data_IF_239747369705
#
_entry.id   IF_239747369705
#
_cell.length_a   1.000
_cell.length_b   1.000
_cell.length_c   1.000
_cell.angle_alpha   90.00
_cell.angle_beta   90.00
_cell.angle_gamma   90.00
#
_symmetry.space_group_name_H-M   'P 1'
#
loop_
_entity.id
_entity.type
_entity.pdbx_description
1 polymer ?
#
# COMPACT_ATOMS: atom_id res chain seq x y z
N UNK A 1 30.66 4.16 -2.00
CA UNK A 1 29.06 3.63 -2.22
C UNK A 1 29.83 1.97 -3.08
N UNK A 2 29.68 0.72 -2.66
CA UNK A 2 30.18 -0.17 -3.32
C UNK A 2 30.08 -0.36 -4.88
N UNK A 3 30.88 -1.56 -4.97
CA UNK A 3 30.83 -1.52 -6.86
C UNK A 3 28.86 -1.92 -6.99
N UNK A 4 28.88 -3.08 -6.31
CA UNK A 4 27.28 -3.74 -6.36
C UNK A 4 26.27 -2.36 -6.09
N UNK A 5 26.47 -1.80 -5.03
CA UNK A 5 25.66 -0.58 -4.75
C UNK A 5 25.46 0.39 -6.12
N UNK A 6 26.38 0.95 -6.78
CA UNK A 6 26.32 1.57 -7.75
C UNK A 6 25.93 1.07 -8.67
N UNK A 7 25.97 -0.32 -9.38
CA UNK A 7 25.44 -0.74 -10.23
C UNK A 7 23.99 -1.24 -9.83
N UNK A 8 23.37 -1.46 -8.93
CA UNK A 8 22.04 -1.72 -8.31
C UNK A 8 21.82 -0.20 -8.56
N UNK A 9 21.81 0.69 -8.33
CA UNK A 9 21.19 2.09 -8.12
C UNK A 9 21.19 2.37 -9.19
N UNK A 10 21.89 2.44 -10.39
CA UNK A 10 22.04 2.35 -12.12
C UNK A 10 20.98 1.68 -12.33
N UNK A 11 20.59 -0.04 -11.60
CA UNK A 11 19.61 -0.71 -12.37
C UNK A 11 18.12 0.10 -11.97
N UNK A 12 17.85 0.70 -10.70
CA UNK A 12 16.57 1.51 -10.27
C UNK A 12 16.64 2.70 -11.01
N UNK A 13 17.62 2.90 -11.22
CA UNK A 13 17.63 4.46 -12.60
C UNK A 13 16.88 4.51 -13.69
N UNK A 14 17.09 3.15 -13.95
CA UNK A 14 17.03 2.52 -15.82
C UNK A 14 15.82 2.14 -15.52
N UNK A 15 15.31 1.21 -14.47
CA UNK A 15 13.74 0.75 -14.00
C UNK A 15 12.37 2.07 -14.28
N UNK A 16 13.44 3.36 -13.22
CA UNK A 16 12.51 4.38 -13.28
C UNK A 16 12.23 4.98 -14.52
N UNK A 17 13.64 5.08 -15.14
CA UNK A 17 13.62 5.31 -16.72
C UNK A 17 12.64 5.31 -17.67
N UNK A 18 12.16 3.96 -17.82
CA UNK A 18 10.99 3.12 -18.52
C UNK A 18 9.36 3.69 -17.99
N UNK A 19 9.46 4.16 -16.88
CA UNK A 19 7.69 4.83 -16.14
C UNK A 19 7.12 5.60 -16.92
N UNK A 20 8.05 7.05 -17.25
CA UNK A 20 7.28 7.84 -17.99
C UNK A 20 6.85 7.51 -19.25
N UNK A 21 6.87 6.26 -19.85
CA UNK A 21 6.22 6.14 -21.49
C UNK A 21 4.96 5.76 -20.81
N UNK A 22 5.22 5.16 -19.73
CA UNK A 22 3.98 3.45 -19.31
C UNK A 22 2.79 5.11 -18.60
N UNK A 23 3.31 6.13 -17.94
CA UNK A 23 2.37 6.93 -17.83
C UNK A 23 1.91 7.82 -18.53
N UNK A 24 2.48 8.26 -20.08
CA UNK A 24 2.00 8.81 -20.92
C UNK A 24 0.75 7.86 -21.44
N UNK A 25 1.18 6.74 -21.69
CA UNK A 25 0.47 5.59 -22.06
C UNK A 25 -1.11 5.49 -21.42
N UNK A 26 -1.15 5.51 -20.04
CA UNK A 26 -1.68 5.48 -19.30
C UNK A 26 -2.99 6.89 -19.59
N UNK A 27 -1.91 8.57 -19.34
CA UNK A 27 -2.94 9.39 -19.85
C UNK A 27 -3.83 9.41 -21.09
N UNK A 28 -3.04 8.80 -21.97
CA UNK A 28 -3.48 8.89 -23.44
C UNK A 28 -5.19 7.82 -23.03
N UNK A 29 -5.15 6.36 -22.33
CA UNK A 29 -6.26 5.66 -22.50
C UNK A 29 -7.07 6.75 -21.41
N UNK A 30 -6.81 7.23 -20.55
CA UNK A 30 -7.42 7.58 -19.35
C UNK A 30 -8.53 9.53 -20.16
N UNK A 31 -8.01 9.76 -21.05
CA UNK A 31 -8.35 10.73 -22.09
C UNK A 31 -9.24 10.67 -23.09
N UNK A 32 -9.16 8.90 -23.09
CA UNK A 32 -10.45 8.47 -23.85
C UNK A 32 -11.85 8.50 -23.22
N UNK A 33 -11.99 8.47 -21.93
CA UNK A 33 -13.12 8.51 -20.85
C UNK A 33 -13.82 7.56 -21.43
N UNK A 34 -13.46 5.77 -21.41
CA UNK A 34 -14.38 5.20 -21.74
C UNK A 34 -14.11 3.90 -21.08
N UNK A 35 -15.51 3.08 -20.80
CA UNK A 35 -15.17 1.64 -20.16
C UNK A 35 -14.29 0.31 -20.84
N UNK A 36 -14.30 1.08 -22.26
CA UNK A 36 -13.82 0.08 -23.21
C UNK A 36 -12.03 -0.16 -22.49
N UNK A 37 -11.32 1.06 -22.67
CA UNK A 37 -9.80 1.11 -21.91
C UNK A 37 -9.57 0.74 -20.58
N UNK A 38 -10.34 -0.08 -20.26
CA UNK A 38 -10.17 -0.24 -19.07
C UNK A 38 -9.24 -1.87 -18.75
N UNK A 39 -9.27 -2.30 -19.28
CA UNK A 39 -8.92 -3.57 -19.87
C UNK A 39 -6.85 -3.60 -20.06
N UNK A 40 -6.98 -2.43 -20.92
CA UNK A 40 -5.73 -1.91 -20.72
C UNK A 40 -4.95 -0.92 -20.34
N UNK A 41 -5.70 0.11 -19.11
CA UNK A 41 -5.52 0.15 -18.28
C UNK A 41 -4.76 -0.61 -17.40
N UNK A 42 -5.64 -1.61 -16.60
CA UNK A 42 -5.69 -2.81 -15.77
C UNK A 42 -3.79 -3.45 -16.28
N UNK A 43 -3.52 -3.53 -17.52
CA UNK A 43 -2.54 -3.90 -18.02
C UNK A 43 -0.95 -3.34 -17.43
N UNK A 44 -1.20 -1.69 -18.16
CA UNK A 44 -0.59 -0.53 -17.44
C UNK A 44 -0.15 -1.06 -15.95
N UNK A 45 -1.39 -0.56 -14.99
CA UNK A 45 -1.34 -1.38 -13.91
C UNK A 45 -0.35 -2.43 -13.15
N UNK A 46 -0.49 -3.56 -14.62
CA UNK A 46 0.12 -4.44 -13.86
C UNK A 46 1.83 -4.56 -14.30
N UNK A 47 2.04 -3.70 -15.61
CA UNK A 47 3.39 -3.56 -15.63
C UNK A 47 4.00 -2.49 -14.82
N UNK A 48 3.67 -1.86 -14.05
CA UNK A 48 3.61 -0.35 -13.28
C UNK A 48 4.09 -1.55 -12.20
N UNK A 49 3.13 -2.33 -11.37
CA UNK A 49 3.45 -3.14 -10.40
C UNK A 49 4.46 -4.20 -10.60
N UNK A 50 4.80 -4.68 -11.52
CA UNK A 50 5.90 -5.67 -12.26
C UNK A 50 7.16 -5.28 -11.72
N UNK A 51 7.65 -3.48 -12.77
CA UNK A 51 8.93 -2.63 -12.21
C UNK A 51 9.10 -2.67 -10.82
N UNK A 52 8.07 -1.94 -9.85
CA UNK A 52 8.05 -1.38 -8.90
C UNK A 52 7.99 -2.95 -8.07
N UNK A 53 7.70 -4.02 -7.76
CA UNK A 53 8.39 -4.84 -6.79
C UNK A 53 10.00 -5.35 -7.20
N UNK A 54 10.24 -5.13 -8.71
CA UNK A 54 11.71 -5.54 -9.03
C UNK A 54 12.36 -4.86 -8.67
N UNK A 55 12.31 -3.31 -8.42
CA UNK A 55 13.22 -2.31 -7.63
C UNK A 55 13.10 -2.61 -6.09
N UNK A 56 11.60 -3.23 -5.79
CA UNK A 56 11.96 -3.80 -3.73
C UNK A 56 12.55 -4.67 -3.61
N UNK A 57 12.15 -5.52 -4.52
CA UNK A 57 12.63 -7.03 -3.82
C UNK A 57 14.19 -7.24 -4.12
N UNK A 58 14.69 -6.84 -5.07
CA UNK A 58 15.99 -6.98 -5.79
C UNK A 58 17.14 -5.69 -5.50
N UNK A 59 17.25 -4.72 -5.69
CA UNK A 59 17.81 -3.53 -5.92
C UNK A 59 17.99 -2.63 -4.47
N UNK A 60 16.52 -2.15 -3.95
CA UNK A 60 16.57 -1.31 -3.30
C UNK A 60 16.93 -1.67 -1.84
N UNK A 61 16.95 -3.34 -1.17
CA UNK A 61 17.60 -3.42 -0.08
C UNK A 61 18.71 -3.16 -0.03
N UNK A 62 19.86 -3.25 -1.28
CA UNK A 62 21.49 -3.29 -1.31
C UNK A 62 21.96 -1.62 -1.32
N UNK A 63 21.10 -0.61 -1.56
CA UNK A 63 20.78 0.71 -1.26
C UNK A 63 21.24 1.28 0.05
N UNK A 64 22.28 1.69 0.44
CA UNK A 64 22.95 1.50 1.82
C UNK A 64 23.08 3.71 2.13
N UNK A 65 23.23 4.05 0.98
CA UNK A 65 23.04 5.48 0.91
C UNK A 65 21.74 5.95 1.79
N UNK A 66 21.61 6.63 2.80
CA UNK A 66 20.16 7.42 3.01
C UNK A 66 19.97 8.64 2.37
N UNK A 67 20.48 9.63 1.76
CA UNK A 67 20.21 10.43 0.70
C UNK A 67 18.98 9.48 -0.87
N UNK A 68 20.38 8.64 -0.92
CA UNK A 68 19.86 7.60 -2.21
C UNK A 68 18.77 6.68 -2.10
N UNK A 69 18.45 6.03 -0.70
CA UNK A 69 17.05 5.63 -0.20
C UNK A 69 15.91 6.72 0.05
N UNK A 70 16.56 7.98 0.28
CA UNK A 70 15.53 8.87 0.49
C UNK A 70 14.72 9.23 -0.96
N UNK A 71 15.63 9.48 -1.97
CA UNK A 71 14.98 9.53 -3.17
C UNK A 71 14.43 8.65 -4.06
N UNK A 72 14.99 7.36 -3.77
CA UNK A 72 14.36 5.72 -4.38
C UNK A 72 13.10 5.64 -4.04
N UNK A 73 12.90 5.56 -2.12
CA UNK A 73 11.88 5.92 -1.41
C UNK A 73 10.35 6.66 -1.85
N UNK A 74 10.84 7.65 -2.08
CA UNK A 74 9.94 8.94 -2.06
C UNK A 74 9.47 8.67 -3.68
N UNK A 75 9.73 8.02 -4.85
CA UNK A 75 9.80 8.02 -5.52
C UNK A 75 8.74 6.33 -6.08
N UNK A 76 9.21 5.61 -4.93
CA UNK A 76 8.59 3.68 -4.69
C UNK A 76 7.11 4.55 -4.02
N UNK A 77 6.94 5.15 -3.52
CA UNK A 77 5.92 5.47 -2.45
C UNK A 77 4.52 6.45 -3.50
N UNK A 78 5.36 7.14 -4.08
CA UNK A 78 4.42 7.66 -5.40
C UNK A 78 3.14 6.85 -6.42
N UNK A 79 4.65 5.81 -7.21
CA UNK A 79 4.14 4.26 -7.80
C UNK A 79 3.11 3.56 -7.23
N UNK A 80 3.36 3.17 -5.78
CA UNK A 80 2.51 2.44 -5.15
C UNK A 80 0.86 3.16 -4.83
N UNK A 81 1.09 4.49 -4.62
CA UNK A 81 -0.48 5.21 -4.42
C UNK A 81 -0.82 4.82 -5.94
N UNK A 82 -0.42 4.85 -7.15
CA UNK A 82 -0.85 4.87 -8.75
C UNK A 82 -1.57 3.74 -8.74
N UNK A 83 -0.38 2.69 -8.36
CA UNK A 83 -1.30 1.34 -8.35
C UNK A 83 -2.82 1.23 -7.75
N UNK A 84 -2.01 1.67 -6.35
CA UNK A 84 -3.50 1.67 -5.90
C UNK A 84 -4.55 2.46 -6.12
N UNK A 85 -4.66 3.63 -6.58
CA UNK A 85 -5.43 3.93 -7.85
C UNK A 85 -6.38 3.54 -8.82
N UNK A 86 -5.06 2.99 -9.50
CA UNK A 86 -5.41 1.96 -10.81
C UNK A 86 -6.22 0.63 -10.60
N UNK A 87 -5.63 0.01 -8.94
CA UNK A 87 -6.57 -0.91 -9.07
C UNK A 87 -7.94 -0.43 -8.58
N UNK A 88 -8.19 0.14 -7.75
CA UNK A 88 -9.58 0.90 -7.41
C UNK A 88 -10.20 1.52 -8.69
N UNK A 89 -10.00 1.98 -9.30
CA UNK A 89 -10.35 2.00 -10.55
C UNK A 89 -10.89 1.14 -11.74
N UNK A 90 -10.24 -0.05 -11.37
CA UNK A 90 -10.28 -0.94 -12.60
C UNK A 90 -11.66 -2.00 -11.98
N UNK A 91 -11.30 -1.86 -10.27
CA UNK A 91 -12.74 -3.00 -9.65
C UNK A 91 -13.68 -1.71 -9.89
N UNK A 92 -14.01 -0.58 -9.84
CA UNK A 92 -15.19 0.26 -10.02
C UNK A 92 -15.41 -0.11 -10.79
N UNK A 93 -15.04 0.15 -11.89
CA UNK A 93 -15.64 0.19 -13.70
C UNK A 93 -15.97 -1.20 -13.56
N UNK A 94 -15.44 -2.61 -13.40
CA UNK A 94 -15.63 -4.11 -13.78
C UNK A 94 -17.25 -3.76 -12.73
N UNK A 95 -17.01 -3.46 -11.04
CA UNK A 95 -18.21 -3.67 -10.65
C UNK A 95 -19.63 -2.86 -11.02
N UNK A 96 -19.38 -2.00 -11.39
CA UNK A 96 -20.60 -0.70 -11.35
C UNK A 96 -20.64 -0.41 -12.82
N UNK A 97 -19.49 -0.77 -13.85
CA UNK A 97 -19.56 -0.39 -15.26
C UNK A 97 -20.15 1.25 -15.56
N UNK A 98 -19.54 1.97 -14.92
CA UNK A 98 -19.96 3.39 -14.65
C UNK A 98 -18.50 3.96 -14.87
N UNK A 99 -18.39 5.07 -15.55
CA UNK A 99 -16.95 5.78 -15.72
C UNK A 99 -17.43 6.99 -14.53
N UNK A 100 -16.58 7.48 -13.85
CA UNK A 100 -16.91 9.15 -12.80
C UNK A 100 -15.86 9.93 -13.64
N UNK A 101 -16.19 10.97 -14.28
CA UNK A 101 -15.28 11.79 -15.09
C UNK A 101 -14.55 12.37 -13.96
N UNK A 102 -14.68 13.22 -13.03
CA UNK A 102 -14.22 13.35 -12.10
C UNK A 102 -12.68 12.45 -11.52
N UNK A 103 -13.44 11.37 -11.02
CA UNK A 103 -12.08 11.08 -10.61
C UNK A 103 -11.11 10.19 -11.85
N UNK A 104 -11.73 10.54 -13.20
CA UNK A 104 -10.02 10.43 -14.20
C UNK A 104 -9.14 11.80 -13.90
N UNK A 105 -9.91 13.11 -13.83
CA UNK A 105 -9.47 13.88 -13.69
C UNK A 105 -8.51 14.20 -12.81
N UNK A 106 -9.20 13.90 -11.61
CA UNK A 106 -8.02 14.05 -10.33
C UNK A 106 -6.52 12.42 -11.14
N UNK A 107 -7.02 11.71 -11.54
CA UNK A 107 -6.31 10.59 -11.70
C UNK A 107 -4.97 11.26 -12.46
N UNK A 108 -5.27 12.41 -13.53
CA UNK A 108 -4.49 12.71 -15.04
C UNK A 108 -3.65 13.53 -14.25
N UNK A 109 -4.38 14.74 -12.72
CA UNK A 109 -4.10 15.77 -12.26
C UNK A 109 -2.85 14.85 -11.44
N UNK A 110 -3.04 13.52 -10.26
CA UNK A 110 -2.28 12.89 -9.97
C UNK A 110 -1.02 12.80 -10.73
N UNK A 111 -0.94 12.23 -11.71
CA UNK A 111 0.07 11.48 -13.16
C UNK A 111 1.20 12.49 -12.97
N UNK A 112 0.34 13.59 -13.69
CA UNK A 112 1.17 15.14 -14.01
C UNK A 112 1.60 16.07 -12.52
N UNK A 113 1.06 15.83 -11.88
CA UNK A 113 1.65 16.52 -10.65
C UNK A 113 2.76 15.53 -9.99
N UNK A 114 3.61 14.83 -10.28
CA UNK A 114 4.31 13.73 -9.97
C UNK A 114 5.34 14.35 -9.55
N UNK A 115 5.84 15.16 -10.15
CA UNK A 115 7.58 15.58 -9.64
C UNK A 115 7.33 16.73 -8.28
N UNK A 116 5.90 17.52 -8.11
CA UNK A 116 5.08 18.12 -6.75
C UNK A 116 5.12 17.06 -5.80
N UNK A 117 4.28 16.25 -6.14
CA UNK A 117 4.38 14.98 -5.18
C UNK A 117 5.47 14.60 -4.54
N UNK A 118 6.62 14.14 -5.43
CA UNK A 118 7.27 13.30 -5.30
C UNK A 118 8.20 14.05 -4.17
N UNK A 119 8.98 15.16 -4.57
CA UNK A 119 9.46 16.25 -4.16
C UNK A 119 8.76 17.00 -2.46
N UNK A 120 7.62 17.11 -2.77
CA UNK A 120 7.66 17.22 -1.76
C UNK A 120 6.45 16.67 -0.43
N UNK A 121 5.52 16.01 -0.73
CA UNK A 121 4.58 14.60 -0.03
C UNK A 121 5.18 13.66 0.37
N UNK A 122 5.70 12.98 -0.70
CA UNK A 122 6.20 11.76 -0.40
C UNK A 122 7.38 11.72 0.20
N UNK A 123 8.77 12.85 -0.20
CA UNK A 123 9.82 13.40 0.59
C UNK A 123 9.92 13.46 1.51
N UNK A 124 8.73 14.18 2.17
CA UNK A 124 8.35 14.50 3.57
C UNK A 124 8.30 12.84 4.66
N UNK A 125 7.35 12.33 4.08
CA UNK A 125 6.46 11.27 4.26
C UNK A 125 8.34 10.25 4.98
N UNK A 126 8.63 9.83 3.58
CA UNK A 126 9.93 9.37 3.63
C UNK A 126 10.84 9.29 4.87
N UNK A 127 10.86 10.92 4.98
CA UNK A 127 12.41 11.15 5.77
C UNK A 127 11.73 11.02 6.79
N UNK A 128 10.41 11.69 7.34
CA UNK A 128 9.96 10.98 8.62
C UNK A 128 10.07 9.87 8.79
N UNK A 129 9.66 8.48 7.75
CA UNK A 129 9.64 7.50 8.56
C UNK A 129 11.41 6.88 8.53
N UNK A 130 11.95 7.25 7.82
CA UNK A 130 13.54 6.79 7.58
C UNK A 130 13.85 7.54 8.86
N UNK A 131 13.45 8.77 9.99
CA UNK A 131 14.51 9.22 10.50
C UNK A 131 13.80 8.37 11.95
N UNK A 132 12.48 8.42 11.88
CA UNK A 132 12.02 7.32 12.66
C UNK A 132 12.75 5.88 13.15
N UNK A 133 13.04 5.50 11.67
CA UNK A 133 13.63 3.77 11.47
C UNK A 133 14.86 4.00 12.32
N UNK A 134 15.85 4.85 11.81
CA UNK A 134 17.34 5.09 12.37
C UNK A 134 17.25 5.72 13.85
N UNK A 135 16.40 6.81 14.11
CA UNK A 135 16.48 6.96 15.89
C UNK A 135 16.08 6.35 16.70
N UNK A 136 17.42 5.91 17.54
CA UNK A 136 17.41 4.93 18.48
C UNK A 136 16.47 4.36 19.23
N UNK A 137 15.70 6.02 19.59
CA UNK A 137 14.57 6.21 20.43
C UNK A 137 13.36 6.32 20.01
N UNK A 138 12.96 6.27 18.70
CA UNK A 138 11.89 6.19 18.14
C UNK A 138 11.69 4.57 17.46
N UNK A 139 13.09 4.13 17.51
CA UNK A 139 13.12 2.06 17.00
C UNK A 139 12.48 1.79 18.34
N UNK A 140 13.00 2.23 19.34
CA UNK A 140 12.59 1.68 20.80
C UNK A 140 10.91 1.80 21.03
N UNK A 141 10.32 2.99 20.44
CA UNK A 141 9.39 3.28 20.97
C UNK A 141 8.11 2.39 19.99
N UNK A 142 8.69 2.09 18.77
CA UNK A 142 8.15 1.21 17.75
C UNK A 142 7.96 -0.18 18.20
N UNK A 143 9.82 -0.94 18.37
CA UNK A 143 9.65 -2.11 18.83
C UNK A 143 8.97 -2.11 20.06
N UNK A 144 8.33 -1.25 21.33
CA UNK A 144 7.74 -1.42 22.38
C UNK A 144 6.20 -1.37 21.73
N UNK A 145 5.98 -0.57 20.83
CA UNK A 145 4.06 -0.60 20.17
C UNK A 145 3.70 -1.75 19.57
N UNK A 146 5.10 -2.43 18.68
CA UNK A 146 4.85 -3.72 18.11
C UNK A 146 4.70 -4.67 18.89
N UNK A 147 5.57 -4.87 20.39
CA UNK A 147 5.93 -6.14 20.83
C UNK A 147 4.12 -5.89 21.77
N UNK A 148 3.42 -4.55 22.42
CA UNK A 148 2.33 -4.74 22.95
C UNK A 148 1.13 -5.20 22.19
N UNK A 149 1.33 -4.74 20.75
CA UNK A 149 -0.02 -5.48 19.89
C UNK A 149 0.30 -6.83 19.46
N UNK A 150 1.53 -6.87 19.44
CA UNK A 150 1.36 -8.61 19.78
C UNK A 150 1.36 -9.66 21.14
N UNK A 151 1.14 -8.72 22.13
CA UNK A 151 0.82 -9.38 23.41
C UNK A 151 -0.54 -9.40 23.93
N UNK A 152 -1.20 -7.84 23.09
CA UNK A 152 -2.39 -7.47 23.08
C UNK A 152 -3.25 -8.68 21.72
N UNK A 153 -2.74 -8.89 20.79
CA UNK A 153 -3.41 -10.21 20.31
C UNK A 153 -3.49 -11.62 20.53
N UNK A 154 -2.11 -11.41 21.60
CA UNK A 154 -1.92 -12.91 22.39
C UNK A 154 -3.40 -12.96 23.72
N UNK A 155 -3.50 -11.73 23.85
CA UNK A 155 -4.62 -11.74 24.89
C UNK A 155 -5.94 -11.42 24.32
N UNK A 156 -6.30 -11.43 23.09
CA UNK A 156 -7.12 -11.67 21.88
C UNK A 156 -7.37 -13.03 22.06
N UNK A 157 -6.55 -13.93 22.12
CA UNK A 157 -7.07 -15.74 22.21
C UNK A 157 -8.32 -15.76 23.30
N UNK A 158 -9.55 -15.76 23.18
CA UNK A 158 -10.88 -16.45 23.56
C UNK A 158 -10.81 -16.61 25.20
N UNK A 159 -10.57 -16.00 26.12
CA UNK A 159 -11.22 -16.67 27.24
C UNK A 159 -12.22 -17.10 27.42
N UNK A 160 -12.35 -18.40 27.48
CA UNK A 160 -13.70 -19.05 27.33
C UNK A 160 -15.08 -18.20 28.66
N UNK A 161 -14.96 -17.64 28.94
CA UNK A 161 -15.01 -16.60 30.17
C UNK A 161 -16.01 -15.58 28.99
N UNK A 162 -15.10 -14.63 28.22
CA UNK A 162 -15.85 -14.10 27.52
C UNK A 162 -16.82 -14.22 26.22
N UNK A 163 -16.43 -15.43 25.89
CA UNK A 163 -17.35 -16.00 24.84
C UNK A 163 -18.64 -16.34 25.25
N UNK A 164 -18.48 -17.03 26.06
CA UNK A 164 -19.69 -17.34 27.14
C UNK A 164 -20.36 -16.27 27.18
N UNK A 165 -19.95 -15.00 28.00
CA UNK A 165 -20.56 -14.07 28.20
C UNK A 165 -21.52 -13.02 27.43
N UNK A 166 -20.57 -12.86 26.16
CA UNK A 166 -20.95 -12.65 24.86
C UNK A 166 -22.44 -13.46 24.11
N UNK A 167 -22.26 -14.97 23.97
CA UNK A 167 -23.63 -15.70 23.74
C UNK A 167 -24.60 -15.68 24.63
N UNK A 168 -24.22 -15.55 26.00
CA UNK A 168 -25.27 -15.31 27.01
C UNK A 168 -25.96 -13.61 26.65
N UNK A 169 -25.29 -12.39 26.51
CA UNK A 169 -25.74 -11.56 26.00
C UNK A 169 -26.43 -11.45 25.04
N UNK A 170 -26.09 -11.87 23.36
CA UNK A 170 -27.02 -12.05 22.75
C UNK A 170 -27.92 -12.91 22.60
N UNK A 171 -28.19 -14.15 23.36
CA UNK A 171 -29.47 -15.12 23.42
C UNK A 171 -30.37 -14.57 24.48
N UNK A 172 -30.02 -13.42 25.43
CA UNK A 172 -31.17 -12.33 26.20
C UNK A 172 -31.76 -11.29 25.54
N UNK A 173 -30.34 -10.70 24.88
CA UNK A 173 -31.29 -9.66 24.00
C UNK A 173 -32.39 -9.89 22.82
N UNK A 174 -32.04 -11.27 22.54
CA UNK A 174 -32.81 -12.40 22.08
C UNK A 174 -34.55 -12.88 22.28
N UNK A 175 -34.29 -12.61 23.39
CA UNK A 175 -35.78 -12.82 24.46
C UNK A 175 -35.51 -14.11 24.85
N UNK A 176 -34.25 -14.63 25.47
CA UNK A 176 -34.10 -15.86 25.91
C UNK A 176 -33.98 -15.78 27.13
N UNK A 177 -34.72 -16.49 28.54
CA UNK A 177 -34.68 -15.96 29.80
C UNK A 177 -33.24 -16.63 30.62
N UNK A 178 -33.46 -18.16 29.74
CA UNK A 178 -31.74 -19.11 30.30
C UNK A 178 -30.77 -19.47 28.91
N UNK A 179 -29.83 -19.36 28.87
CA UNK A 179 -28.75 -20.41 28.12
C UNK A 179 -27.48 -21.11 29.01
N UNK A 180 -27.99 -21.96 28.58
CA UNK A 180 -27.05 -23.64 28.74
C UNK A 180 -26.35 -24.32 27.86
N UNK A 181 -25.07 -23.87 27.55
CA UNK A 181 -23.92 -24.28 26.62
C UNK A 181 -23.73 -25.80 27.31
N UNK A 182 -24.16 -26.63 26.73
CA UNK A 182 -23.50 -28.10 26.75
C UNK A 182 -22.20 -28.34 25.94
N UNK A 183 -21.23 -29.11 26.36
CA UNK A 183 -20.56 -29.91 25.93
C UNK A 183 -21.03 -30.89 24.58
N UNK A 184 -19.93 -31.02 23.64
CA UNK A 184 -20.83 -31.32 22.33
C UNK A 184 -20.62 -32.71 22.71
N UNK A 185 -20.87 -33.95 23.05
CA UNK A 185 -20.88 -35.46 23.19
C UNK A 185 -20.06 -35.92 21.69
N UNK A 186 -19.06 -36.26 22.64
CA UNK A 186 -17.87 -36.63 20.87
C UNK A 186 -18.68 -37.84 19.62
#
# INVERSE_FOLDING_TARGET
>A
MSYIEKKYKQKITDVFGELPSLEEDLINLLDKNSIAVIDDIAIICAQFNKKINLILKKYYPEIKEIKDKLDIKSSLKFYYDLIHKLTDLVRNVENFQKIDPEYYEKLVEFITNKQSLIFGKYRNISTQELTTFYDKNSRAKLEKILTEKIEMKSKQYFTIGSLEEEIKKIAKIAGAENVLITLADD
#
